data_IF_851671363359
#
_entry.id   IF_851671363359
#
_cell.length_a   1.000
_cell.length_b   1.000
_cell.length_c   1.000
_cell.angle_alpha   90.00
_cell.angle_beta   90.00
_cell.angle_gamma   90.00
#
_symmetry.space_group_name_H-M   'P 1'
#
loop_
_entity.id
_entity.type
_entity.pdbx_description
1 polymer ?
#
# COMPACT_ATOMS: atom_id res chain seq x y z
N UNK A 1 -5.33 -20.27 -8.81
CA UNK A 1 -4.91 -19.96 -7.52
C UNK A 1 -4.89 -19.19 -7.28
N UNK A 2 -5.39 -18.47 -6.76
CA UNK A 2 -5.56 -17.24 -6.00
C UNK A 2 -3.83 -16.54 -5.14
N UNK A 3 -3.35 -15.76 -5.91
CA UNK A 3 -1.89 -15.54 -5.03
C UNK A 3 -2.24 -13.40 -5.13
N UNK A 4 -2.32 -13.43 -3.81
CA UNK A 4 -2.27 -12.07 -3.23
C UNK A 4 -0.60 -11.78 -3.03
N UNK A 5 -0.61 -10.29 -3.05
CA UNK A 5 0.47 -9.55 -2.11
C UNK A 5 -0.19 -8.67 -1.17
N UNK A 6 0.49 -8.73 -0.36
CA UNK A 6 1.03 -8.23 0.91
C UNK A 6 1.92 -6.90 1.14
N UNK A 7 1.28 -5.65 0.99
CA UNK A 7 2.36 -4.55 1.16
C UNK A 7 1.94 -3.83 2.47
N UNK A 8 3.02 -4.12 3.37
CA UNK A 8 3.38 -3.15 4.37
C UNK A 8 3.53 -1.97 4.42
N UNK A 9 2.57 -1.01 4.28
CA UNK A 9 2.60 0.88 4.16
C UNK A 9 2.16 1.31 5.49
N UNK A 10 2.84 0.67 6.78
CA UNK A 10 1.94 1.08 8.00
C UNK A 10 3.11 1.82 9.35
N UNK A 11 4.52 2.05 8.76
CA UNK A 11 5.67 2.47 8.95
C UNK A 11 5.58 4.19 9.16
N UNK A 12 6.04 4.24 10.29
CA UNK A 12 6.14 5.85 10.97
C UNK A 12 7.22 6.33 10.04
N UNK A 13 6.87 7.79 9.76
CA UNK A 13 8.02 8.04 8.92
C UNK A 13 9.00 9.36 9.42
N UNK A 14 9.10 8.85 10.67
CA UNK A 14 9.72 9.53 11.76
C UNK A 14 11.04 9.38 11.21
N UNK A 15 11.80 8.81 10.55
CA UNK A 15 13.39 9.07 9.98
C UNK A 15 13.26 9.54 8.95
N UNK A 16 12.73 9.80 8.34
CA UNK A 16 12.68 11.05 7.30
C UNK A 16 11.68 11.97 7.41
N UNK A 17 10.60 12.52 8.75
CA UNK A 17 10.10 14.05 8.90
C UNK A 17 8.86 14.04 8.43
N UNK A 18 8.44 13.25 7.82
CA UNK A 18 7.40 13.19 7.34
C UNK A 18 6.32 12.26 6.68
N UNK A 19 5.07 12.22 6.57
CA UNK A 19 4.22 10.90 6.03
C UNK A 19 4.77 11.15 4.37
N UNK A 20 6.13 9.75 3.89
CA UNK A 20 6.17 10.19 2.64
C UNK A 20 5.32 8.48 1.60
N UNK A 21 4.82 7.73 2.30
CA UNK A 21 4.56 6.74 1.43
C UNK A 21 4.31 6.67 0.45
N UNK A 22 3.44 7.75 0.25
CA UNK A 22 3.18 8.27 -1.71
C UNK A 22 4.42 8.82 -2.24
N UNK A 23 4.94 8.84 -1.53
CA UNK A 23 6.24 9.94 -2.52
C UNK A 23 6.68 9.22 -3.80
N UNK A 24 6.75 10.39 -4.45
CA UNK A 24 7.32 9.72 -6.03
C UNK A 24 8.82 9.43 -6.04
N UNK A 25 9.27 8.79 -6.49
CA UNK A 25 10.29 8.02 -7.05
C UNK A 25 10.70 8.43 -8.48
N UNK A 26 10.08 7.98 -9.13
CA UNK A 26 10.35 8.78 -10.75
C UNK A 26 9.51 8.50 -11.28
N UNK A 27 9.21 9.84 -11.99
CA UNK A 27 7.92 9.73 -13.22
C UNK A 27 6.35 9.71 -12.69
N UNK A 28 6.50 10.70 -11.09
CA UNK A 28 5.25 10.27 -10.28
C UNK A 28 4.78 8.51 -10.18
N UNK A 29 5.53 7.77 -10.32
CA UNK A 29 5.68 6.77 -9.38
C UNK A 29 6.27 6.66 -8.37
N UNK A 30 5.52 5.85 -7.36
CA UNK A 30 5.80 5.66 -6.09
C UNK A 30 6.31 4.17 -6.00
N UNK A 31 7.30 3.84 -4.56
CA UNK A 31 8.05 2.41 -4.47
C UNK A 31 6.73 1.53 -4.70
N UNK A 32 5.41 1.64 -4.16
CA UNK A 32 4.28 1.18 -3.99
C UNK A 32 4.01 0.58 -5.36
N UNK A 33 3.80 1.24 -6.68
CA UNK A 33 3.32 1.14 -8.12
C UNK A 33 4.12 0.26 -8.32
N UNK A 34 5.78 0.02 -8.26
CA UNK A 34 6.74 -0.61 -8.83
C UNK A 34 6.06 -2.26 -8.66
N UNK A 35 6.60 -2.06 -7.33
CA UNK A 35 6.06 -2.86 -6.34
C UNK A 35 4.51 -3.72 -6.64
N UNK A 36 3.74 -3.35 -6.86
CA UNK A 36 2.39 -3.63 -7.03
C UNK A 36 2.55 -4.26 -8.99
N UNK A 37 3.47 -3.39 -10.17
CA UNK A 37 3.42 -4.01 -11.09
C UNK A 37 4.04 -5.13 -11.30
N UNK A 38 5.32 -5.77 -10.61
CA UNK A 38 5.93 -6.37 -10.63
C UNK A 38 5.45 -7.60 -10.17
N UNK A 39 4.61 -7.31 -9.20
CA UNK A 39 3.66 -9.05 -8.72
C UNK A 39 2.61 -9.30 -9.75
N UNK A 40 2.01 -7.84 -10.79
CA UNK A 40 1.05 -8.88 -11.30
C UNK A 40 1.51 -9.40 -13.06
N UNK A 41 3.61 -8.80 -13.50
CA UNK A 41 3.92 -9.58 -13.89
C UNK A 41 4.48 -11.02 -13.81
N UNK A 42 4.30 -11.20 -12.36
CA UNK A 42 4.95 -12.48 -11.70
C UNK A 42 3.28 -13.30 -11.53
N UNK A 43 1.80 -12.86 -11.65
CA UNK A 43 1.11 -13.47 -11.90
C UNK A 43 0.15 -13.16 -10.64
N UNK A 44 0.41 -12.40 -9.29
CA UNK A 44 -0.41 -12.09 -8.89
C UNK A 44 -1.22 -11.63 -9.13
N UNK A 45 -2.52 -11.61 -8.56
CA UNK A 45 -4.43 -11.30 -9.01
C UNK A 45 -4.78 -10.62 -8.41
N UNK A 46 -4.19 -10.05 -6.79
CA UNK A 46 -4.69 -9.25 -5.62
C UNK A 46 -3.88 -9.00 -4.74
N UNK A 47 -3.87 -7.71 -4.15
CA UNK A 47 -3.61 -6.74 -3.20
C UNK A 47 -4.07 -6.73 -1.81
N UNK A 48 -3.53 -6.45 -0.90
CA UNK A 48 -3.41 -6.52 0.91
C UNK A 48 -2.88 -5.13 0.69
N UNK A 49 -3.26 -4.08 1.43
CA UNK A 49 -2.75 -2.91 1.76
C UNK A 49 -2.96 -2.51 3.38
N UNK A 50 -1.85 -2.74 3.78
CA UNK A 50 -1.65 -3.19 5.17
C UNK A 50 -1.13 -1.74 6.10
N UNK A 51 -2.06 -0.10 6.11
CA UNK A 51 -1.52 0.84 6.42
C UNK A 51 -1.94 1.57 7.55
N UNK A 52 -1.67 3.07 7.75
CA UNK A 52 -2.00 3.65 8.80
C UNK A 52 -3.86 4.01 8.69
N UNK A 53 -4.54 4.10 8.99
CA UNK A 53 -6.08 4.33 8.83
C UNK A 53 -6.12 6.22 8.57
N UNK A 54 -5.41 6.77 9.04
CA UNK A 54 -4.56 7.97 8.77
C UNK A 54 -4.95 8.76 7.16
N UNK A 55 -3.83 7.39 6.18
CA UNK A 55 -3.55 7.84 5.13
C UNK A 55 -4.86 6.79 4.10
N UNK A 56 -5.78 6.39 4.32
CA UNK A 56 -6.70 5.59 3.68
C UNK A 56 -7.33 5.96 2.09
N UNK A 57 -7.82 7.65 2.80
CA UNK A 57 -8.61 8.25 1.79
C UNK A 57 -7.10 8.32 0.43
N UNK A 58 -6.22 8.72 0.89
CA UNK A 58 -5.28 9.45 -0.13
C UNK A 58 -4.32 8.10 -0.91
N UNK A 59 -4.14 6.98 -0.26
CA UNK A 59 -3.92 5.43 -0.86
C UNK A 59 -4.85 4.90 -2.15
N UNK A 60 -6.09 4.92 -1.16
CA UNK A 60 -7.52 4.21 -1.99
C UNK A 60 -7.30 5.59 -3.10
N UNK A 61 -7.58 6.84 -3.42
CA UNK A 61 -7.10 7.62 -4.76
C UNK A 61 -6.21 7.40 -5.43
N UNK A 62 -4.60 7.45 -4.89
CA UNK A 62 -3.76 6.59 -5.76
C UNK A 62 -3.62 5.69 -6.35
N UNK A 63 -4.19 4.38 -5.56
CA UNK A 63 -4.27 3.18 -6.11
C UNK A 63 -5.32 3.01 -7.03
N UNK A 64 -6.73 3.47 -7.15
CA UNK A 64 -7.58 3.63 -7.94
C UNK A 64 -7.04 4.38 -9.56
N UNK A 65 -6.12 5.46 -9.18
CA UNK A 65 -5.78 6.20 -10.44
C UNK A 65 -4.47 5.13 -11.49
N UNK A 66 -3.76 4.18 -10.31
CA UNK A 66 -2.96 3.22 -11.18
C UNK A 66 -3.10 2.22 -12.17
N UNK A 67 -4.14 1.25 -10.65
CA UNK A 67 -4.36 -0.18 -11.12
C UNK A 67 -6.03 -0.24 -10.94
N UNK A 68 -6.49 0.25 -11.67
CA UNK A 68 -7.87 0.21 -11.40
C UNK A 68 -8.60 -0.84 -12.06
N UNK A 69 -9.92 -1.26 -11.23
CA UNK A 69 -10.09 -2.39 -11.34
C UNK A 69 -9.42 -3.96 -10.77
N UNK A 70 -8.15 -3.89 -10.37
CA UNK A 70 -7.36 -4.38 -9.85
C UNK A 70 -7.95 -4.56 -8.44
N UNK A 71 -8.27 -5.82 -7.93
CA UNK A 71 -9.09 -6.12 -6.14
C UNK A 71 -7.63 -5.81 -5.44
N UNK A 72 -8.48 -4.87 -4.30
CA UNK A 72 -7.70 -4.55 -3.20
C UNK A 72 -8.51 -4.60 -2.00
N UNK A 73 -7.76 -5.25 -0.86
CA UNK A 73 -8.05 -5.32 0.49
C UNK A 73 -7.48 -4.15 1.20
N UNK A 74 -7.92 -3.19 2.12
CA UNK A 74 -7.47 -2.81 3.10
C UNK A 74 -7.34 -3.14 4.63
N UNK A 75 -6.21 -3.07 4.93
CA UNK A 75 -6.35 -3.17 6.76
C UNK A 75 -5.34 -2.24 7.60
N UNK A 76 -6.02 -1.87 8.44
CA UNK A 76 -5.38 -0.67 9.53
C UNK A 76 -4.39 -1.60 10.53
N UNK A 77 -3.45 -1.47 10.70
CA UNK A 77 -2.91 -1.36 11.85
C UNK A 77 -2.55 -0.81 12.42
N UNK A 78 -3.30 0.49 12.69
CA UNK A 78 -2.75 1.23 13.95
C UNK A 78 -4.33 0.94 14.53
N UNK A 79 -5.13 0.19 14.17
CA UNK A 79 -6.39 -0.20 14.71
C UNK A 79 -6.81 -1.70 15.27
N UNK A 80 -5.52 -2.14 14.60
CA UNK A 80 -5.46 -4.29 14.94
C UNK A 80 -4.32 -4.12 15.59
N UNK A 81 -4.06 -3.29 16.64
CA UNK A 81 -2.44 -3.42 17.66
C UNK A 81 -2.92 -4.68 18.92
N UNK A 82 -1.89 -5.65 18.83
CA UNK A 82 -2.60 -6.47 19.72
C UNK A 82 -2.69 -5.99 21.16
N UNK A 83 -3.46 -6.47 21.90
CA UNK A 83 -3.75 -6.02 23.33
C UNK A 83 -2.59 -6.68 24.43
N UNK A 84 -1.96 -5.62 25.12
CA UNK A 84 -1.06 -6.19 25.89
C UNK A 84 0.28 -5.84 25.40
N UNK A 85 0.47 -4.96 24.33
CA UNK A 85 2.38 -4.41 24.49
C UNK A 85 1.99 -2.88 25.03
#
# INVERSE_FOLDING_TARGET
MKITLAVLAAGLGTRFGSDKQLEGVYNGNTLFDYSIYDALEAGFDDVVLIIRSEIDELVRKHFESRFKGLPVSFVYQDKMAPKGI
#
